data_IF_356706621824
#
_entry.id   IF_356706621824
#
_cell.length_a   1.000
_cell.length_b   1.000
_cell.length_c   1.000
_cell.angle_alpha   90.00
_cell.angle_beta   90.00
_cell.angle_gamma   90.00
#
_symmetry.space_group_name_H-M   'P 1'
#
loop_
_entity.id
_entity.type
_entity.pdbx_description
1 polymer ?
#
# COMPACT_ATOMS: atom_id res chain seq x y z
N UNK A 1 20.04 2.06 7.78
CA UNK A 1 19.13 1.65 8.83
C UNK A 1 17.67 1.12 8.29
N UNK A 2 17.74 -0.41 8.67
CA UNK A 2 16.56 -1.15 8.36
C UNK A 2 15.64 -0.57 9.08
N UNK A 3 14.62 -0.31 8.18
CA UNK A 3 13.36 0.20 9.04
C UNK A 3 12.42 -1.26 8.63
N UNK A 4 11.70 -2.01 9.52
CA UNK A 4 10.83 -3.18 9.79
C UNK A 4 9.19 -2.50 9.41
N UNK A 5 8.50 -2.65 8.26
CA UNK A 5 6.96 -3.14 8.53
C UNK A 5 6.61 -4.20 9.32
N UNK A 6 5.66 -4.24 10.58
CA UNK A 6 5.11 -5.24 11.18
C UNK A 6 3.68 -5.34 10.74
N UNK A 7 3.70 -6.23 9.77
CA UNK A 7 2.21 -6.86 9.00
C UNK A 7 0.94 -7.87 9.71
N UNK A 8 0.58 -7.49 11.12
CA UNK A 8 0.39 -8.98 12.30
C UNK A 8 -0.82 -9.54 11.42
N UNK A 9 -1.85 -8.79 10.93
CA UNK A 9 -3.27 -9.56 10.84
C UNK A 9 -4.00 -8.70 9.46
N UNK A 10 -3.46 -7.66 8.96
CA UNK A 10 -3.95 -7.45 7.56
C UNK A 10 -2.50 -6.47 6.85
N UNK A 11 -1.95 -6.80 6.39
CA UNK A 11 -0.66 -6.22 5.92
C UNK A 11 -1.13 -5.05 4.19
N UNK A 12 -0.85 -3.82 4.91
CA UNK A 12 -0.56 -2.68 3.44
C UNK A 12 0.16 -1.77 3.77
N UNK A 13 0.59 -0.97 2.77
CA UNK A 13 1.33 0.25 2.78
C UNK A 13 0.55 1.32 1.98
N UNK A 14 0.49 2.28 2.80
CA UNK A 14 -0.05 3.18 2.36
C UNK A 14 0.89 4.78 2.04
N UNK A 15 1.11 4.85 0.70
CA UNK A 15 2.61 6.03 0.24
C UNK A 15 1.57 6.90 -0.47
N UNK A 16 1.33 8.45 0.36
CA UNK A 16 0.86 9.74 -0.23
C UNK A 16 1.67 10.72 -0.24
N UNK A 17 1.23 11.62 -0.48
CA UNK A 17 1.97 13.50 -0.62
C UNK A 17 1.00 13.59 1.13
N UNK A 18 1.76 14.39 1.82
CA UNK A 18 1.32 14.47 3.07
C UNK A 18 -0.01 15.32 3.43
N UNK A 19 -0.29 16.20 2.54
CA UNK A 19 -1.50 16.77 2.24
C UNK A 19 -2.98 15.21 2.32
N UNK A 20 -2.93 13.86 2.05
CA UNK A 20 -3.90 13.50 2.14
C UNK A 20 -3.73 12.75 3.28
N UNK A 21 -2.89 12.51 4.19
CA UNK A 21 -2.78 12.05 5.40
C UNK A 21 -3.56 13.41 6.46
N UNK A 22 -3.36 14.80 6.14
CA UNK A 22 -4.37 15.65 6.83
C UNK A 22 -5.63 15.58 6.53
N UNK A 23 -6.19 15.24 5.50
CA UNK A 23 -7.28 15.12 5.50
C UNK A 23 -7.85 13.90 4.47
N UNK A 24 -7.46 12.69 5.00
CA UNK A 24 -7.80 11.43 4.06
C UNK A 24 -9.46 11.37 3.57
N UNK A 25 -10.48 12.03 4.46
CA UNK A 25 -11.59 11.57 3.15
C UNK A 25 -12.46 13.45 3.66
N UNK A 26 -12.21 14.28 2.81
CA UNK A 26 -12.16 15.43 2.76
C UNK A 26 -13.81 15.80 2.44
N UNK A 27 -14.22 14.89 1.68
CA UNK A 27 -15.42 14.73 1.22
C UNK A 27 -16.77 13.81 1.99
N UNK A 28 -15.87 12.76 2.82
CA UNK A 28 -16.87 12.00 3.43
C UNK A 28 -17.03 10.51 2.30
N UNK A 29 -16.28 10.76 1.83
CA UNK A 29 -16.49 9.27 0.41
C UNK A 29 -16.30 8.37 0.43
N UNK A 30 -15.30 7.77 2.33
CA UNK A 30 -15.73 7.03 2.45
C UNK A 30 -13.96 5.66 2.53
N UNK A 31 -13.35 6.38 2.50
CA UNK A 31 -12.03 6.28 2.17
C UNK A 31 -11.51 5.03 3.38
N UNK A 32 -11.37 5.24 4.40
CA UNK A 32 -11.34 4.67 5.38
C UNK A 32 -11.65 3.40 5.52
N UNK A 33 -13.24 3.71 4.86
CA UNK A 33 -14.05 2.10 4.81
C UNK A 33 -13.78 1.01 3.32
N UNK A 34 -13.60 1.63 2.70
CA UNK A 34 -12.64 1.08 1.51
C UNK A 34 -11.61 0.66 1.82
N UNK A 35 -10.31 1.12 2.91
CA UNK A 35 -9.23 0.73 2.98
C UNK A 35 -9.76 -0.62 4.04
N UNK A 36 -9.75 -0.57 4.77
CA UNK A 36 -11.15 -1.70 5.83
C UNK A 36 -11.40 -2.74 5.08
N UNK A 37 -12.06 -2.29 3.49
CA UNK A 37 -12.53 -3.61 2.94
C UNK A 37 -11.39 -4.56 2.46
N UNK A 38 -10.41 -3.32 2.01
CA UNK A 38 -9.17 -3.85 0.96
C UNK A 38 -8.27 -4.68 1.90
N UNK A 39 -8.08 -4.31 2.98
CA UNK A 39 -7.38 -5.16 3.78
C UNK A 39 -7.39 -6.32 4.28
N UNK A 40 -9.12 -6.79 4.10
CA UNK A 40 -9.90 -7.67 4.42
C UNK A 40 -10.12 -8.55 3.12
N UNK A 41 -9.09 -8.84 2.86
CA UNK A 41 -9.47 -9.35 1.03
C UNK A 41 -9.98 -10.88 1.24
N UNK A 42 -10.04 -11.59 2.08
CA UNK A 42 -10.57 -12.79 2.27
C UNK A 42 -11.83 -12.83 3.28
N UNK A 43 -11.95 -12.05 3.87
CA UNK A 43 -13.37 -11.54 4.42
C UNK A 43 -13.16 -12.70 6.03
N UNK A 44 -12.16 -12.63 6.39
CA UNK A 44 -12.47 -12.80 7.73
C UNK A 44 -12.31 -12.49 8.77
N UNK A 45 -12.47 -10.96 8.85
CA UNK A 45 -13.37 -10.01 9.76
C UNK A 45 -14.87 -10.61 9.74
N UNK A 46 -15.36 -9.59 10.57
CA UNK A 46 -17.12 -9.12 11.03
C UNK A 46 -17.33 -8.55 9.55
N UNK A 47 -16.52 -7.82 9.07
CA UNK A 47 -17.17 -7.04 8.03
C UNK A 47 -17.73 -7.84 6.85
N UNK A 48 -17.33 -9.49 6.80
CA UNK A 48 -18.00 -9.89 6.14
C UNK A 48 -20.10 -9.99 6.41
N UNK A 49 -20.04 -10.01 7.53
CA UNK A 49 -21.30 -10.48 8.14
C UNK A 49 -22.32 -8.95 7.79
N UNK A 50 -21.65 -7.68 7.57
CA UNK A 50 -22.66 -6.82 6.71
C UNK A 50 -23.35 -6.82 5.09
N UNK A 51 -22.80 -8.13 4.51
CA UNK A 51 -23.19 -8.27 3.33
C UNK A 51 -23.83 -9.48 3.52
N UNK A 52 -24.75 -9.88 2.06
CA UNK A 52 -25.16 -10.68 1.58
C UNK A 52 -24.95 -11.57 0.26
N UNK A 53 -23.62 -10.76 -0.02
CA UNK A 53 -23.03 -11.03 -1.38
C UNK A 53 -21.85 -11.78 -1.25
N UNK A 54 -21.11 -12.69 -2.10
CA UNK A 54 -19.94 -13.61 -2.59
C UNK A 54 -18.93 -11.84 -2.33
N UNK A 55 -18.29 -12.28 -1.22
CA UNK A 55 -17.19 -11.71 -0.45
C UNK A 55 -16.12 -11.09 -2.16
N UNK A 56 -16.01 -11.73 -2.49
CA UNK A 56 -14.61 -11.12 -3.31
C UNK A 56 -15.52 -10.11 -4.23
N UNK A 57 -16.90 -10.04 -4.86
CA UNK A 57 -18.11 -9.15 -4.80
C UNK A 57 -17.46 -7.82 -4.56
N UNK A 58 -17.91 -7.70 -3.25
CA UNK A 58 -18.01 -6.84 -2.21
C UNK A 58 -16.89 -6.04 -2.21
N UNK A 59 -15.67 -7.43 -2.40
CA UNK A 59 -14.13 -6.45 -1.91
C UNK A 59 -14.05 -5.98 -3.71
N UNK A 60 -14.14 -5.96 -4.85
CA UNK A 60 -13.64 -5.49 -5.64
C UNK A 60 -14.83 -4.11 -6.38
N UNK A 61 -16.08 -4.03 -5.66
CA UNK A 61 -17.23 -3.12 -5.90
C UNK A 61 -16.86 -1.91 -4.86
N UNK A 62 -16.34 -2.39 -3.35
CA UNK A 62 -16.19 -1.32 -2.29
C UNK A 62 -14.62 -0.86 -3.08
N UNK A 63 -14.24 -1.42 -3.11
CA UNK A 63 -12.53 -0.97 -3.41
C UNK A 63 -12.11 -0.17 -4.80
N UNK A 64 -12.87 -0.12 -5.59
CA UNK A 64 -12.89 0.94 -6.51
C UNK A 64 -12.64 2.05 -6.39
N UNK A 65 -13.02 2.86 -5.18
CA UNK A 65 -12.99 4.19 -4.64
C UNK A 65 -11.74 4.00 -4.89
N UNK A 66 -10.75 2.98 -4.20
CA UNK A 66 -9.25 3.17 -3.68
C UNK A 66 -8.37 3.32 -5.60
N UNK A 67 -9.27 2.57 -5.83
CA UNK A 67 -8.79 2.39 -7.63
C UNK A 67 -8.55 3.83 -8.55
N UNK A 68 -9.98 4.36 -8.18
CA UNK A 68 -10.21 5.60 -8.73
C UNK A 68 -9.21 6.69 -8.47
N UNK A 69 -8.95 6.41 -6.84
CA UNK A 69 -7.80 7.82 -5.59
C UNK A 69 -6.41 7.49 -7.05
N UNK A 70 -5.72 6.44 -6.71
CA UNK A 70 -5.09 5.74 -6.71
C UNK A 70 -4.15 6.23 -8.76
N UNK A 71 -5.41 6.23 -9.39
CA UNK A 71 -5.05 6.60 -10.56
C UNK A 71 -5.25 8.22 -11.04
N UNK A 72 -5.57 8.80 -9.51
CA UNK A 72 -5.75 10.46 -9.74
C UNK A 72 -4.25 10.62 -8.83
N UNK A 73 -3.19 10.08 -8.64
CA UNK A 73 -2.02 10.01 -8.15
C UNK A 73 -2.21 10.92 -6.97
N UNK A 74 -2.96 10.69 -5.80
CA UNK A 74 -3.36 10.78 -4.80
C UNK A 74 -2.18 10.33 -3.85
N UNK A 75 -2.69 9.00 -4.07
CA UNK A 75 -1.93 7.69 -2.77
C UNK A 75 -1.58 6.44 -3.72
N UNK A 76 -0.97 5.70 -3.14
CA UNK A 76 -0.23 4.27 -3.99
C UNK A 76 -0.58 3.39 -2.40
N UNK A 77 -1.53 2.08 -2.58
CA UNK A 77 -1.71 1.53 -1.64
C UNK A 77 -1.30 0.13 -2.63
N UNK A 78 -0.74 -0.58 -1.45
CA UNK A 78 -0.38 -2.35 -2.28
C UNK A 78 -0.96 -3.05 -0.66
N UNK A 79 -1.63 -3.88 -0.92
CA UNK A 79 -1.73 -5.32 0.45
C UNK A 79 -0.69 -6.39 0.39
N UNK A 80 -0.35 -6.70 1.49
CA UNK A 80 0.99 -7.32 1.76
C UNK A 80 0.32 -8.78 2.68
N UNK A 81 0.76 -9.53 2.21
CA UNK A 81 0.48 -10.93 2.83
C UNK A 81 1.20 -10.40 4.86
N UNK A 82 0.27 -11.61 5.41
CA UNK A 82 0.98 -11.20 7.34
C UNK A 82 2.34 -11.77 7.09
N UNK A 83 3.36 -10.61 7.86
CA UNK A 83 4.59 -10.65 8.15
C UNK A 83 5.33 -9.54 8.30
N UNK A 84 6.50 -9.69 8.36
CA UNK A 84 7.48 -8.55 8.96
C UNK A 84 8.44 -8.46 7.35
N UNK A 85 8.46 -7.26 6.86
CA UNK A 85 9.27 -6.36 5.65
C UNK A 85 10.70 -5.67 6.19
N UNK A 86 11.71 -6.43 5.81
CA UNK A 86 12.85 -4.91 5.75
C UNK A 86 12.23 -4.38 4.86
N UNK A 87 11.93 -3.21 5.05
CA UNK A 87 12.25 -1.78 3.92
C UNK A 87 13.14 -1.02 3.72
N UNK A 88 13.84 -0.68 2.34
CA UNK A 88 14.70 -0.27 2.06
C UNK A 88 14.01 0.85 1.25
N UNK A 89 14.63 1.83 0.78
CA UNK A 89 14.11 2.98 -0.18
C UNK A 89 14.70 3.56 -0.76
N UNK A 90 14.97 3.39 -1.99
CA UNK A 90 15.76 4.00 -3.04
C UNK A 90 15.66 5.62 -3.93
N UNK A 91 16.80 6.13 -3.77
CA UNK A 91 16.03 7.41 -4.54
C UNK A 91 16.73 7.34 -5.80
N UNK A 92 16.35 7.61 -6.76
CA UNK A 92 16.22 7.96 -8.50
C UNK A 92 16.72 6.06 -8.86
N UNK A 93 16.75 5.43 -8.44
CA UNK A 93 17.34 3.82 -8.99
C UNK A 93 16.08 3.34 -9.59
N UNK A 94 16.05 2.62 -10.98
CA UNK A 94 15.03 2.13 -11.38
C UNK A 94 15.70 0.27 -10.47
N UNK A 95 14.38 -0.44 -10.30
CA UNK A 95 14.72 -1.48 -9.68
C UNK A 95 14.44 -2.64 -10.98
N UNK A 96 15.80 -3.09 -11.64
CA UNK A 96 15.35 -4.19 -12.46
C UNK A 96 15.98 -5.48 -11.96
N UNK A 97 14.81 -6.44 -11.33
CA UNK A 97 15.19 -7.45 -10.50
C UNK A 97 14.09 -9.05 -10.53
N UNK A 98 14.54 -9.89 -10.56
CA UNK A 98 13.81 -10.82 -10.85
C UNK A 98 12.86 -11.27 -9.01
N UNK A 99 12.16 -10.25 -9.02
CA UNK A 99 11.43 -10.26 -7.44
C UNK A 99 10.20 -11.12 -7.70
N UNK A 100 9.69 -11.52 -6.96
CA UNK A 100 8.74 -11.61 -6.64
C UNK A 100 7.67 -11.22 -6.68
N UNK A 101 7.15 -9.53 -6.68
CA UNK A 101 6.26 -8.59 -6.72
C UNK A 101 6.68 -7.47 -7.27
N UNK A 102 6.04 -6.66 -8.41
CA UNK A 102 6.56 -5.61 -8.56
C UNK A 102 5.02 -4.92 -9.31
N UNK A 103 4.88 -3.88 -8.77
CA UNK A 103 4.14 -2.77 -9.11
C UNK A 103 5.01 -1.54 -9.03
N UNK A 104 4.30 -0.44 -10.07
CA UNK A 104 4.35 0.88 -10.68
C UNK A 104 3.39 1.57 -10.48
N UNK A 105 3.36 3.11 -10.14
CA UNK A 105 2.28 3.83 -10.09
C UNK A 105 2.93 5.18 -9.74
N UNK A 106 1.91 6.03 -9.76
CA UNK A 106 2.72 7.69 -10.07
C UNK A 106 1.93 8.07 -9.00
N UNK A 107 2.74 8.97 -8.22
CA UNK A 107 1.82 10.19 -7.19
C UNK A 107 2.01 11.61 -7.63
N UNK A 108 1.66 12.50 -7.29
CA UNK A 108 1.32 14.20 -7.45
C UNK A 108 1.73 14.45 -5.79
N UNK A 109 2.98 14.91 -5.48
CA UNK A 109 3.35 15.86 -4.71
C UNK A 109 3.16 16.98 -4.74
N UNK A 110 2.80 17.92 -3.60
CA UNK A 110 2.15 18.97 -3.33
C UNK A 110 2.75 19.48 -2.13
N UNK A 111 3.43 19.11 -1.31
CA UNK A 111 3.34 19.61 0.48
C UNK A 111 5.25 19.64 0.17
N UNK A 112 5.61 19.10 -0.58
CA UNK A 112 7.94 18.27 -0.63
C UNK A 112 8.06 17.28 0.10
N UNK A 113 6.79 16.69 0.43
CA UNK A 113 6.92 15.20 1.61
C UNK A 113 5.71 14.06 1.26
N UNK A 114 6.48 13.22 1.01
CA UNK A 114 5.66 12.06 0.83
C UNK A 114 6.06 11.02 2.07
N UNK A 115 4.92 10.68 3.12
CA UNK A 115 4.80 9.98 3.84
C UNK A 115 4.34 8.21 3.86
N UNK A 116 5.04 7.49 4.18
CA UNK A 116 5.09 5.97 4.21
C UNK A 116 4.40 5.69 5.83
N UNK A 117 2.83 4.90 5.47
CA UNK A 117 2.12 4.21 6.38
C UNK A 117 2.41 2.47 6.58
N UNK A 118 2.28 1.99 7.44
CA UNK A 118 1.68 0.76 7.62
C UNK A 118 -0.07 0.59 7.60
N UNK A 119 -0.42 0.13 6.72
CA UNK A 119 -2.06 0.75 6.50
C UNK A 119 -3.52 0.00 7.26
N UNK A 120 -2.68 -1.10 8.19
CA UNK A 120 -3.64 -0.99 9.34
C UNK A 120 -3.51 -0.35 10.69
N UNK A 121 -2.38 -0.33 11.29
CA UNK A 121 -2.12 1.15 12.00
C UNK A 121 -2.09 2.17 11.59
N UNK A 122 -2.11 3.22 10.07
CA UNK A 122 -3.29 3.97 9.96
C UNK A 122 -4.51 4.26 9.93
N UNK A 123 -5.39 3.48 10.02
CA UNK A 123 -6.59 3.20 9.97
C UNK A 123 -7.24 3.00 11.26
N UNK A 124 -6.33 2.54 12.10
CA UNK A 124 -6.63 2.38 13.78
C UNK A 124 -6.89 3.38 14.55
N UNK A 125 -5.27 4.07 14.20
CA UNK A 125 -5.09 5.68 15.02
C UNK A 125 -5.63 7.00 14.09
N UNK A 126 -6.25 6.57 12.87
CA UNK A 126 -6.51 7.92 11.76
C UNK A 126 -7.48 8.73 12.65
N UNK A 127 -8.30 8.58 13.50
CA UNK A 127 -9.60 8.93 14.38
C UNK A 127 -9.15 9.98 15.45
N UNK A 128 -7.65 9.16 16.03
CA UNK A 128 -7.18 9.81 17.27
C UNK A 128 -5.94 10.68 17.04
N UNK A 129 -5.67 10.77 15.39
CA UNK A 129 -4.59 11.85 15.24
C UNK A 129 -3.38 11.75 15.02
N UNK A 130 -2.53 10.96 15.75
CA UNK A 130 -1.66 11.01 16.21
C UNK A 130 -0.53 9.43 15.35
N UNK A 131 -0.60 9.26 14.10
CA UNK A 131 -0.38 8.16 13.53
C UNK A 131 0.99 8.66 13.11
N UNK A 132 2.15 8.11 13.42
CA UNK A 132 3.52 8.55 13.17
C UNK A 132 3.70 7.78 11.62
N UNK A 133 4.26 8.50 10.98
CA UNK A 133 4.60 7.46 9.66
C UNK A 133 6.03 6.86 9.89
N UNK A 134 5.63 5.86 9.22
CA UNK A 134 7.07 4.43 8.97
C UNK A 134 8.07 5.32 8.08
N UNK A 135 8.17 5.99 7.44
CA UNK A 135 8.95 6.27 7.09
C UNK A 135 8.88 7.65 6.11
N UNK A 136 9.50 8.88 5.74
CA UNK A 136 9.49 10.18 5.37
C UNK A 136 10.28 10.80 4.41
N UNK A 137 10.04 11.56 2.93
CA UNK A 137 10.84 11.43 2.51
C UNK A 137 10.51 12.99 1.63
N UNK A 138 11.84 13.58 1.77
CA UNK A 138 11.72 15.10 1.24
C UNK A 138 11.74 14.89 -0.34
N UNK A 139 10.94 15.71 -1.05
CA UNK A 139 10.80 15.41 -2.10
C UNK A 139 10.24 17.41 -3.00
N UNK A 140 10.93 17.36 -4.07
CA UNK A 140 10.12 18.39 -4.93
C UNK A 140 9.02 18.66 -5.10
N UNK A 141 8.23 19.55 -5.07
CA UNK A 141 6.53 19.11 -6.09
C UNK A 141 6.66 19.24 -7.77
N UNK A 142 6.10 18.03 -7.91
CA UNK A 142 6.25 17.83 -9.18
C UNK A 142 5.38 16.11 -9.04
N UNK A 143 5.56 15.55 -10.52
CA UNK A 143 5.11 14.13 -10.79
C UNK A 143 6.30 12.94 -10.18
N UNK A 144 5.82 12.08 -8.86
CA UNK A 144 7.22 10.89 -9.16
C UNK A 144 6.68 9.15 -9.64
N UNK A 145 7.23 9.13 -10.16
CA UNK A 145 7.12 7.48 -10.30
C UNK A 145 7.40 7.03 -8.93
N UNK A 146 6.51 5.76 -8.70
CA UNK A 146 7.00 4.91 -7.38
C UNK A 146 6.73 3.12 -7.65
N UNK A 147 7.91 3.12 -7.30
CA UNK A 147 8.47 1.27 -7.54
C UNK A 147 8.26 0.67 -6.75
N UNK A 148 7.68 -0.13 -6.54
CA UNK A 148 7.38 -1.47 -5.02
C UNK A 148 7.99 -2.90 -5.69
N UNK A 149 8.80 -3.31 -4.84
CA UNK A 149 9.18 -4.76 -5.17
C UNK A 149 9.38 -5.25 -3.90
N UNK A 150 8.51 -6.76 -3.83
CA UNK A 150 8.72 -7.62 -2.85
C UNK A 150 9.00 -8.56 -2.91
N UNK A 151 10.05 -9.07 -2.14
CA UNK A 151 10.47 -10.87 -1.82
C UNK A 151 10.23 -11.38 -0.87
N UNK A 152 9.15 -12.28 -0.45
CA UNK A 152 8.70 -12.84 0.60
C UNK A 152 9.96 -14.65 0.99
N UNK A 153 11.02 -14.45 -0.44
CA UNK A 153 10.84 -15.87 -0.45
C UNK A 153 11.92 -15.92 0.71
N UNK A 154 13.00 -15.27 1.46
CA UNK A 154 14.08 -14.66 2.56
C UNK A 154 13.35 -15.15 3.88
N UNK A 155 12.03 -16.30 3.99
CA UNK A 155 12.07 -16.90 4.80
C UNK A 155 13.00 -17.72 5.94
N UNK A 156 13.85 -17.24 6.97
CA UNK A 156 14.45 -18.73 7.65
C UNK A 156 13.18 -18.80 8.27
N UNK A 157 12.70 -20.18 8.44
CA UNK A 157 11.50 -20.40 9.25
C UNK A 157 12.07 -20.22 10.76
N UNK A 158 11.74 -18.66 11.70
CA UNK A 158 11.99 -19.03 13.13
C UNK A 158 10.98 -19.78 13.32
N UNK A 159 11.08 -21.07 15.04
CA UNK A 159 10.25 -21.11 15.75
C UNK A 159 8.83 -20.62 16.01
N UNK A 160 8.60 -19.55 15.32
CA UNK A 160 7.14 -18.32 15.28
C UNK A 160 6.91 -18.50 13.69
N UNK A 161 6.20 -18.93 12.89
CA UNK A 161 5.89 -18.74 11.54
C UNK A 161 5.51 -17.95 11.20
N UNK A 162 6.20 -17.07 11.24
CA UNK A 162 5.90 -15.22 10.88
C UNK A 162 6.87 -15.30 9.63
N UNK A 163 6.44 -15.18 8.13
CA UNK A 163 7.21 -14.42 6.68
C UNK A 163 7.85 -13.42 7.12
N UNK A 164 9.68 -13.49 6.89
CA UNK A 164 10.45 -12.56 6.68
C UNK A 164 10.57 -12.16 5.35
N UNK A 165 10.34 -10.62 4.81
CA UNK A 165 10.14 -10.03 3.25
C UNK A 165 11.03 -9.61 3.39
N UNK A 166 11.47 -8.74 2.64
CA UNK A 166 12.37 -7.59 1.76
C UNK A 166 11.63 -6.50 1.05
N UNK A 167 10.72 -5.46 1.19
CA UNK A 167 9.90 -4.53 0.80
C UNK A 167 11.67 -3.18 -0.06
N UNK A 168 11.10 -3.07 -1.30
CA UNK A 168 12.71 -2.41 -1.77
C UNK A 168 11.64 -1.22 -2.60
N UNK A 169 11.09 0.15 -2.39
CA UNK A 169 11.09 1.17 -2.86
C UNK A 169 11.76 2.12 -3.58
N UNK A 170 11.21 2.29 -5.04
CA UNK A 170 12.05 3.57 -5.66
C UNK A 170 11.38 4.36 -6.04
N UNK A 171 11.87 5.66 -5.51
CA UNK A 171 11.13 7.07 -6.22
C UNK A 171 11.95 8.21 -7.00
N UNK A 172 11.15 8.15 -7.93
CA UNK A 172 11.69 8.80 -9.37
C UNK A 172 11.07 10.02 -9.84
N UNK A 173 11.43 10.91 -10.21
CA UNK A 173 10.85 12.43 -10.78
C UNK A 173 10.31 12.04 -12.40
N UNK A 174 9.37 12.30 -12.55
CA UNK A 174 8.53 12.04 -14.15
C UNK A 174 8.00 13.09 -14.76
N UNK A 175 8.11 13.30 -16.13
CA UNK A 175 6.97 13.88 -16.68
C UNK A 175 5.73 13.81 -16.61
N UNK A 176 5.18 12.59 -16.76
CA UNK A 176 4.25 11.32 -17.67
C UNK A 176 3.25 11.43 -16.52
N UNK A 177 1.99 11.70 -17.07
CA UNK A 177 0.21 11.21 -16.21
C UNK A 177 0.55 9.64 -16.06
N UNK A 178 -0.53 8.61 -15.00
CA UNK A 178 -0.60 7.75 -14.74
C UNK A 178 -1.29 6.95 -15.87
N UNK A 179 -0.56 5.66 -15.79
CA UNK A 179 -0.89 4.72 -16.51
C UNK A 179 -2.37 3.77 -15.96
N UNK A 180 -3.41 4.17 -16.15
CA UNK A 180 -4.69 3.67 -14.93
C UNK A 180 -5.05 2.13 -14.88
N UNK A 181 -4.69 2.33 -13.79
CA UNK A 181 -5.26 0.31 -12.69
C UNK A 181 -6.41 0.33 -13.48
N UNK A 182 -6.61 -0.79 -13.51
CA UNK A 182 -8.39 -1.38 -13.36
C UNK A 182 -8.58 -2.28 -12.28
N UNK A 183 -7.35 -2.68 -11.28
CA UNK A 183 -7.68 -3.13 -10.39
C UNK A 183 -6.98 -3.00 -9.12
N UNK A 184 -7.03 -2.98 -8.19
CA UNK A 184 -6.03 -2.74 -6.35
C UNK A 184 -5.02 -3.85 -6.83
N UNK A 185 -3.65 -2.77 -6.82
CA UNK A 185 -2.25 -3.83 -6.52
C UNK A 185 -1.88 -4.86 -5.33
N UNK A 186 -2.46 -5.82 -5.84
CA UNK A 186 -2.38 -7.33 -4.79
C UNK A 186 -1.24 -8.54 -4.62
N UNK A 187 -0.48 -8.44 -4.16
CA UNK A 187 0.42 -9.50 -4.17
C UNK A 187 0.09 -10.90 -3.90
N UNK A 188 -0.95 -10.98 -3.49
CA UNK A 188 -1.73 -12.45 -3.67
C UNK A 188 -2.14 -12.93 -4.78
N UNK A 189 -2.63 -12.10 -5.75
CA UNK A 189 -2.92 -11.84 -7.09
C UNK A 189 -1.71 -12.46 -8.07
N UNK A 190 -1.16 -12.02 -7.82
CA UNK A 190 0.47 -12.10 -8.26
C UNK A 190 0.98 -13.78 -7.69
N UNK A 191 0.64 -14.40 -6.72
CA UNK A 191 1.06 -15.36 -6.80
C UNK A 191 0.37 -16.40 -6.94
N UNK A 192 -0.71 -16.24 -6.98
CA UNK A 192 -1.85 -16.88 -8.09
C UNK A 192 -1.85 -17.12 -9.34
N UNK A 193 -1.14 -16.14 -10.63
CA UNK A 193 -0.78 -16.56 -11.68
C UNK A 193 0.04 -16.80 -11.91
N UNK A 194 1.20 -16.67 -10.94
CA UNK A 194 2.97 -16.70 -11.24
C UNK A 194 3.22 -18.32 -10.25
N UNK A 195 2.64 -19.07 -9.96
CA UNK A 195 2.85 -20.08 -9.75
C UNK A 195 1.59 -21.31 -10.30
#
# INVERSE_FOLDING_TARGET
MSLRLECDNQGGVIIADRSFFQNPDPEGIGISYAFDIALDREGGTELICDFNEEWNQVWHRETLLLVNEINKGIFLFVTLPIGDFNLEILDNKIIKDDMCFFFESKIEVKTKEILLFEAGSWLEDIDIGDVKPSHKVELENGWYNIQIQIDNRIGNESEDSYLVGNMVISISSTEEKIDPLLELPCYQNWLSINN
#
